data_IF_783261603028
#
_entry.id   IF_783261603028
#
_cell.length_a   1.000
_cell.length_b   1.000
_cell.length_c   1.000
_cell.angle_alpha   90.00
_cell.angle_beta   90.00
_cell.angle_gamma   90.00
#
_symmetry.space_group_name_H-M   'P 1'
#
loop_
_entity.id
_entity.type
_entity.pdbx_description
1 polymer ?
#
# COMPACT_ATOMS: atom_id res chain seq x y z
N UNK A 1 -6.27 -1.04 -16.41
CA UNK A 1 -4.75 -0.64 -15.87
C UNK A 1 -4.89 0.89 -15.53
N UNK A 2 -4.45 1.14 -14.23
CA UNK A 2 -3.57 2.31 -14.04
C UNK A 2 -2.09 2.07 -14.56
N UNK A 3 -1.75 3.60 -14.57
CA UNK A 3 -0.45 3.74 -15.18
C UNK A 3 -0.01 3.73 -13.58
N UNK A 4 1.63 3.53 -13.16
CA UNK A 4 1.89 3.69 -12.06
C UNK A 4 2.27 5.28 -11.79
N UNK A 5 1.96 6.40 -12.60
CA UNK A 5 2.17 7.67 -12.65
C UNK A 5 0.92 8.28 -11.74
N UNK A 6 -0.55 7.15 -12.61
CA UNK A 6 -1.86 7.86 -12.01
C UNK A 6 -2.09 6.85 -11.06
N UNK A 7 -1.23 5.98 -10.06
CA UNK A 7 -1.28 5.07 -9.36
C UNK A 7 -0.87 6.35 -8.02
N UNK A 8 0.66 6.80 -8.07
CA UNK A 8 1.37 7.67 -7.11
C UNK A 8 0.51 9.10 -7.28
N UNK A 9 -0.27 9.35 -7.99
CA UNK A 9 -1.23 10.84 -7.90
C UNK A 9 -2.13 10.55 -7.18
N UNK A 10 -2.77 8.98 -7.31
CA UNK A 10 -4.25 8.63 -6.12
C UNK A 10 -3.77 9.07 -4.65
N UNK A 11 -2.29 8.48 -4.74
CA UNK A 11 -1.71 8.26 -3.27
C UNK A 11 -1.17 9.27 -2.99
N UNK A 12 -1.01 10.30 -3.56
CA UNK A 12 -0.76 11.67 -3.17
C UNK A 12 -1.83 12.26 -2.38
N UNK A 13 -3.65 12.12 -3.14
CA UNK A 13 -4.47 12.83 -2.37
C UNK A 13 -4.72 12.08 -1.47
N UNK A 14 -4.41 10.89 -1.21
CA UNK A 14 -4.95 10.03 0.37
C UNK A 14 -3.95 10.28 1.45
N UNK A 15 -2.67 10.96 0.96
CA UNK A 15 -1.70 11.72 1.87
C UNK A 15 -2.26 13.26 1.98
N UNK A 16 -2.77 14.03 1.09
CA UNK A 16 -3.30 14.88 1.45
C UNK A 16 -4.86 14.77 1.97
N UNK A 17 -5.63 13.82 2.36
CA UNK A 17 -6.73 13.65 3.22
C UNK A 17 -6.28 13.56 4.48
N UNK A 18 -4.74 12.48 4.69
CA UNK A 18 -4.29 12.34 5.99
C UNK A 18 -4.13 12.97 6.85
N UNK A 19 -2.94 14.21 6.40
CA UNK A 19 -2.95 15.14 6.47
C UNK A 19 -3.68 16.76 6.52
N UNK A 20 -4.97 16.45 6.05
CA UNK A 20 -6.10 17.52 6.27
C UNK A 20 -6.20 18.48 5.28
N UNK A 21 -4.87 18.91 4.70
CA UNK A 21 -4.82 19.91 3.60
C UNK A 21 -3.01 19.41 2.98
N UNK A 22 -3.19 20.14 1.29
CA UNK A 22 -2.66 20.26 0.98
C UNK A 22 -0.90 20.87 1.35
N UNK A 23 -0.98 21.88 2.06
CA UNK A 23 -0.19 22.82 2.77
C UNK A 23 0.47 22.25 4.04
N UNK A 24 -0.35 21.36 4.73
CA UNK A 24 -0.55 20.46 5.67
C UNK A 24 0.48 19.18 5.07
N UNK A 25 0.15 18.54 4.08
CA UNK A 25 0.82 17.56 3.36
C UNK A 25 2.69 18.31 2.78
N UNK A 26 2.37 18.87 1.88
CA UNK A 26 3.99 19.81 1.56
C UNK A 26 4.79 20.05 2.96
N UNK A 27 4.23 20.50 4.06
CA UNK A 27 4.94 20.80 4.84
C UNK A 27 5.12 19.21 5.33
N UNK A 28 5.11 18.10 5.59
CA UNK A 28 5.48 17.29 6.47
C UNK A 28 6.55 16.57 5.41
N UNK A 29 6.03 16.40 4.03
CA UNK A 29 7.07 16.37 2.89
C UNK A 29 8.31 17.04 2.82
N UNK A 30 8.59 17.96 3.27
CA UNK A 30 9.24 18.87 3.31
C UNK A 30 9.79 19.95 1.86
N UNK A 31 8.41 20.08 1.04
CA UNK A 31 8.69 20.80 0.04
C UNK A 31 7.40 21.75 0.06
N UNK A 32 7.19 22.41 -1.43
CA UNK A 32 6.42 23.48 -1.00
C UNK A 32 4.79 22.96 -1.86
N UNK A 33 4.04 23.79 -1.45
CA UNK A 33 2.91 23.55 -1.43
C UNK A 33 2.47 23.76 -3.36
N UNK A 34 2.94 24.27 -3.77
CA UNK A 34 3.03 24.87 -5.01
C UNK A 34 3.93 22.79 -5.78
N UNK A 35 4.90 22.85 -5.43
CA UNK A 35 5.67 21.77 -5.99
C UNK A 35 4.82 20.35 -5.43
N UNK A 36 4.09 20.27 -4.00
CA UNK A 36 3.02 19.16 -3.94
C UNK A 36 2.21 19.27 -4.76
N UNK A 37 1.44 20.13 -5.41
CA UNK A 37 -0.25 20.33 -6.08
C UNK A 37 0.18 19.90 -7.72
N UNK A 38 1.31 20.49 -8.00
CA UNK A 38 2.13 20.05 -9.45
C UNK A 38 2.30 18.87 -9.27
N UNK A 39 2.28 17.90 -8.42
CA UNK A 39 3.39 16.59 -8.09
C UNK A 39 1.91 15.42 -8.36
N UNK A 40 0.69 16.30 -7.48
CA UNK A 40 -0.77 15.71 -7.31
C UNK A 40 -1.48 16.36 -8.63
N UNK A 41 -1.32 17.46 -9.19
CA UNK A 41 -2.18 17.45 -10.25
C UNK A 41 -1.68 16.71 -11.64
N UNK A 42 0.00 16.61 -11.54
CA UNK A 42 0.62 16.13 -12.96
C UNK A 42 0.45 17.44 -13.54
N UNK A 43 1.02 18.10 -13.96
CA UNK A 43 1.36 19.26 -14.53
C UNK A 43 1.33 18.53 -15.90
N UNK A 44 0.49 19.22 -16.88
CA UNK A 44 0.26 19.14 -18.55
C UNK A 44 1.43 19.49 -19.16
N UNK A 45 2.03 18.67 -19.90
CA UNK A 45 2.55 18.89 -21.17
C UNK A 45 2.41 19.45 -21.78
N UNK A 46 2.58 20.58 -22.34
CA UNK A 46 1.78 21.50 -23.80
C UNK A 46 2.20 21.49 -25.13
N UNK A 47 3.72 19.98 -25.34
CA UNK A 47 4.06 19.24 -26.26
C UNK A 47 3.00 18.49 -26.77
N UNK A 48 2.88 17.48 -25.53
CA UNK A 48 2.27 16.16 -25.82
C UNK A 48 0.80 15.90 -25.10
N UNK A 49 0.28 16.73 -24.45
CA UNK A 49 -0.95 16.29 -23.88
C UNK A 49 -0.79 15.45 -22.48
N UNK A 50 0.12 15.36 -22.19
CA UNK A 50 0.63 13.95 -21.27
C UNK A 50 0.92 14.42 -19.96
N UNK A 51 0.21 13.93 -18.79
CA UNK A 51 0.46 14.66 -17.49
C UNK A 51 1.92 14.33 -17.17
N UNK A 52 3.05 15.15 -16.88
CA UNK A 52 4.56 15.01 -16.37
C UNK A 52 4.18 13.90 -15.31
N UNK A 53 4.80 12.78 -15.08
CA UNK A 53 5.18 11.29 -14.82
C UNK A 53 6.01 11.74 -13.36
N UNK A 54 5.93 11.28 -11.89
CA UNK A 54 6.36 11.34 -11.10
C UNK A 54 7.91 10.16 -11.06
N UNK A 55 8.82 11.45 -11.04
CA UNK A 55 10.48 10.28 -11.26
C UNK A 55 10.28 8.77 -9.67
N UNK A 56 11.35 8.19 -9.92
CA UNK A 56 10.95 6.76 -9.19
C UNK A 56 11.73 7.75 -7.60
N UNK A 57 12.87 8.17 -7.91
CA UNK A 57 13.65 9.42 -6.15
C UNK A 57 12.74 10.33 -6.15
N UNK A 58 11.87 11.16 -6.68
CA UNK A 58 10.70 11.80 -6.07
C UNK A 58 10.39 10.79 -5.00
N UNK A 59 9.22 9.68 -5.74
CA UNK A 59 8.09 8.92 -5.18
C UNK A 59 9.15 8.42 -4.18
N UNK A 60 10.22 7.63 -3.89
CA UNK A 60 11.00 7.27 -2.53
C UNK A 60 11.02 8.49 -1.74
N UNK A 61 11.54 9.34 -2.02
CA UNK A 61 11.77 10.81 -0.50
C UNK A 61 10.21 10.94 -0.62
N UNK A 62 9.30 11.26 -1.20
CA UNK A 62 8.24 11.30 -0.18
C UNK A 62 7.68 10.31 0.94
N UNK A 63 7.77 8.87 0.50
CA UNK A 63 7.31 7.71 1.17
C UNK A 63 8.23 8.09 2.44
N UNK A 64 9.59 8.15 2.52
CA UNK A 64 10.69 8.56 3.09
C UNK A 64 9.96 9.60 4.57
N UNK A 65 9.92 10.96 3.27
CA UNK A 65 8.98 11.81 4.60
C UNK A 65 8.03 11.75 5.27
N UNK A 66 7.11 11.09 4.67
CA UNK A 66 6.01 10.67 5.40
C UNK A 66 5.76 9.48 6.06
N UNK A 67 6.91 8.64 5.76
CA UNK A 67 7.17 7.65 7.20
C UNK A 67 6.39 6.69 6.72
N UNK A 68 6.07 6.36 5.20
CA UNK A 68 5.22 5.35 4.62
C UNK A 68 6.60 4.11 4.41
N UNK A 69 6.37 2.91 4.48
CA UNK A 69 7.38 2.09 3.43
C UNK A 69 7.37 1.84 2.11
N UNK A 70 8.54 1.81 1.76
CA UNK A 70 9.23 1.71 0.36
C UNK A 70 8.41 1.02 -0.77
N UNK A 71 7.75 1.79 -1.74
CA UNK A 71 6.79 1.48 -2.73
C UNK A 71 5.48 1.75 -2.68
N UNK A 72 5.65 2.49 -1.28
CA UNK A 72 3.74 2.40 -0.57
C UNK A 72 3.32 3.34 -1.46
N UNK A 73 4.10 4.72 -2.64
CA UNK A 73 3.46 5.10 -3.62
C UNK A 73 3.13 4.19 -4.76
N UNK A 74 3.57 3.11 -4.87
CA UNK A 74 3.47 2.23 -6.00
C UNK A 74 2.01 1.49 -6.26
N UNK A 75 1.51 0.90 -5.27
CA UNK A 75 0.33 0.14 -5.07
C UNK A 75 -1.09 0.99 -4.58
N UNK A 76 -1.65 0.68 -5.72
CA UNK A 76 -3.05 1.05 -5.42
C UNK A 76 -3.95 0.93 -4.01
N UNK A 77 -3.59 1.75 -3.61
CA UNK A 77 -4.59 1.78 -1.73
C UNK A 77 -6.11 2.23 -2.28
N UNK A 78 -6.68 2.54 -3.19
CA UNK A 78 -8.32 2.71 -3.18
C UNK A 78 -8.84 1.23 -4.12
N UNK A 79 -8.33 0.25 -4.62
CA UNK A 79 -8.51 -0.73 -4.86
C UNK A 79 -8.49 -1.69 -3.77
N UNK A 80 -7.22 -1.81 -2.27
CA UNK A 80 -7.44 -2.22 -1.45
C UNK A 80 -8.05 -1.98 -0.54
N UNK A 81 -8.58 -0.90 -0.33
CA UNK A 81 -9.55 0.10 0.55
C UNK A 81 -10.96 -0.65 0.00
N UNK A 82 -11.39 -1.38 -1.03
CA UNK A 82 -12.58 -1.57 -1.63
C UNK A 82 -12.52 -3.47 -1.01
N UNK A 83 -11.32 -3.80 -0.62
CA UNK A 83 -11.38 -5.32 -0.17
C UNK A 83 -11.30 -5.66 0.94
N UNK A 84 -11.30 -4.56 2.33
CA UNK A 84 -11.26 -4.24 3.66
C UNK A 84 -12.50 -4.27 3.86
N UNK A 85 -13.56 -4.07 3.62
CA UNK A 85 -14.82 -3.17 4.13
C UNK A 85 -15.95 -4.53 3.81
N UNK A 86 -15.65 -5.54 3.13
CA UNK A 86 -16.67 -6.35 2.93
C UNK A 86 -15.70 -7.62 3.79
N UNK A 87 -16.36 -8.70 4.39
CA UNK A 87 -15.76 -10.01 5.00
C UNK A 87 -15.37 -10.74 3.56
N UNK A 88 -14.92 -12.36 4.46
CA UNK A 88 -14.94 -12.88 3.13
C UNK A 88 -16.50 -13.30 2.30
N UNK A 89 -16.62 -13.90 0.99
CA UNK A 89 -17.71 -13.82 0.55
C UNK A 89 -18.59 -14.70 1.41
N UNK A 90 -19.72 -14.26 1.21
CA UNK A 90 -20.83 -15.05 2.72
C UNK A 90 -20.99 -13.89 3.52
N UNK A 91 -19.83 -13.29 4.24
CA UNK A 91 -20.19 -12.53 5.64
C UNK A 91 -21.38 -11.82 5.97
N UNK A 92 -22.03 -11.38 4.83
CA UNK A 92 -23.36 -10.37 5.36
C UNK A 92 -24.52 -11.30 5.38
N UNK A 93 -24.28 -12.89 4.81
CA UNK A 93 -25.31 -14.17 5.03
C UNK A 93 -25.44 -14.45 6.63
N UNK A 94 -24.18 -14.53 7.13
CA UNK A 94 -23.67 -15.13 8.51
C UNK A 94 -24.63 -14.37 9.51
N UNK A 95 -24.96 -14.70 10.69
CA UNK A 95 -25.85 -14.41 11.72
C UNK A 95 -24.72 -13.86 12.83
N UNK A 96 -24.91 -13.58 13.57
CA UNK A 96 -23.77 -13.31 14.94
C UNK A 96 -22.88 -14.42 14.83
N UNK A 97 -23.76 -15.64 15.35
CA UNK A 97 -22.77 -16.70 15.74
C UNK A 97 -21.99 -17.52 14.48
N UNK A 98 -22.40 -17.62 13.48
CA UNK A 98 -21.94 -17.76 12.32
C UNK A 98 -20.24 -17.04 11.97
N UNK A 99 -20.56 -15.35 11.70
CA UNK A 99 -19.51 -14.61 12.44
C UNK A 99 -18.32 -14.76 13.22
N UNK A 100 -18.84 -15.16 14.33
CA UNK A 100 -17.91 -15.42 15.17
C UNK A 100 -17.29 -17.11 15.25
N UNK A 101 -17.81 -18.07 15.27
CA UNK A 101 -16.98 -19.33 14.60
C UNK A 101 -16.03 -18.82 13.41
N UNK A 102 -16.48 -18.43 12.53
CA UNK A 102 -15.36 -17.96 11.38
C UNK A 102 -14.05 -17.07 12.05
N UNK A 103 -14.17 -15.75 12.91
CA UNK A 103 -12.93 -15.37 13.42
C UNK A 103 -12.58 -16.15 14.47
N UNK A 104 -13.20 -17.20 14.80
CA UNK A 104 -12.33 -18.30 16.27
C UNK A 104 -11.51 -19.02 15.01
N UNK A 105 -11.97 -19.48 14.42
CA UNK A 105 -11.24 -20.65 13.50
C UNK A 105 -9.96 -19.62 12.47
N UNK A 106 -10.63 -18.05 12.17
CA UNK A 106 -8.90 -17.44 11.66
C UNK A 106 -7.97 -17.23 12.47
N UNK A 107 -8.63 -16.80 14.33
CA UNK A 107 -7.61 -16.29 14.94
C UNK A 107 -6.58 -17.88 15.46
N UNK A 108 -7.57 -19.33 15.29
CA UNK A 108 -6.44 -20.55 15.33
C UNK A 108 -5.64 -21.11 14.63
N UNK A 109 -5.81 -20.21 13.37
CA UNK A 109 -5.00 -20.04 12.31
C UNK A 109 -3.92 -19.31 11.72
N UNK A 110 -4.32 -18.38 12.97
CA UNK A 110 -3.22 -17.26 13.35
C UNK A 110 -1.91 -17.70 14.26
N UNK A 111 -2.73 -18.14 15.04
CA UNK A 111 -1.71 -18.67 16.25
C UNK A 111 -1.07 -19.96 16.11
N UNK A 112 -1.27 -20.35 14.68
CA UNK A 112 0.00 -21.32 14.85
C UNK A 112 1.51 -21.09 14.74
N UNK A 113 2.28 -21.75 15.10
CA UNK A 113 3.69 -21.51 15.33
C UNK A 113 4.10 -21.68 13.48
N UNK A 114 4.96 -20.78 12.79
CA UNK A 114 5.25 -21.13 11.49
C UNK A 114 5.80 -22.55 11.45
N UNK A 115 5.59 -23.14 10.83
CA UNK A 115 6.08 -24.71 10.48
C UNK A 115 7.44 -24.84 10.26
N UNK A 116 8.44 -25.30 11.00
CA UNK A 116 9.91 -25.43 11.06
C UNK A 116 9.97 -26.59 10.39
N UNK A 117 9.98 -26.03 8.35
CA UNK A 117 10.42 -27.05 7.69
C UNK A 117 11.86 -27.74 8.10
N UNK A 118 12.25 -28.56 8.71
CA UNK A 118 13.22 -29.26 9.43
C UNK A 118 13.79 -29.68 7.74
N UNK A 119 14.82 -29.00 7.20
CA UNK A 119 15.46 -29.55 6.14
C UNK A 119 16.51 -30.21 7.21
N UNK A 120 16.40 -31.61 7.58
CA UNK A 120 17.55 -33.09 7.62
C UNK A 120 17.53 -33.48 7.11
N UNK A 121 18.22 -32.73 5.94
CA UNK A 121 19.12 -33.75 4.89
C UNK A 121 20.57 -33.70 4.96
N UNK A 122 20.42 -33.99 6.29
CA UNK A 122 22.03 -34.68 7.32
C UNK A 122 22.47 -35.85 6.58
N UNK A 123 21.88 -36.86 5.46
CA UNK A 123 22.34 -38.00 5.25
C UNK A 123 23.72 -37.40 3.87
N UNK A 124 24.97 -37.14 4.75
CA UNK A 124 26.26 -36.97 3.90
C UNK A 124 27.00 -37.91 4.55
N UNK A 125 27.29 -38.99 4.07
CA UNK A 125 28.29 -40.36 4.99
C UNK A 125 29.63 -39.81 4.72
N UNK A 126 29.85 -39.75 5.46
CA UNK A 126 32.07 -40.07 6.33
C UNK A 126 32.69 -40.88 5.62
N UNK A 127 33.39 -40.55 4.80
CA UNK A 127 34.07 -41.34 3.50
C UNK A 127 35.66 -41.04 4.20
N UNK A 128 35.85 -42.09 4.85
CA UNK A 128 37.17 -41.96 5.35
C UNK A 128 38.50 -42.20 4.07
#
# INVERSE_FOLDING_TARGET
MKDIDEIRRDNLKLLEKECGSATAAANKLNMSPAQFTNLREGAKDSQTGKRRGMRKDTARRIEQAAGKPQGWLDIDHRAVATISNSGPEGWDQLDAMGRAQVEAFIKGLLSRPPESHNADNDDRPSGD
#
